data_IF_609558788152
#
_entry.id   IF_609558788152
#
_cell.length_a   1.000
_cell.length_b   1.000
_cell.length_c   1.000
_cell.angle_alpha   90.00
_cell.angle_beta   90.00
_cell.angle_gamma   90.00
#
_symmetry.space_group_name_H-M   'P 1'
#
loop_
_entity.id
_entity.type
_entity.pdbx_description
1 polymer ?
#
# COMPACT_ATOMS: atom_id res chain seq x y z
N UNK A 1 -5.70 -5.15 -3.84
CA UNK A 1 -5.15 -4.21 -3.29
C UNK A 1 -6.44 -3.63 -2.32
N UNK A 2 -5.90 -3.77 -1.01
CA UNK A 2 -6.83 -3.10 0.32
C UNK A 2 -5.28 -3.62 1.13
N UNK A 3 -5.38 -2.36 2.01
CA UNK A 3 -4.59 -2.55 3.29
C UNK A 3 -5.05 -3.65 3.81
N UNK A 4 -3.76 -4.24 4.77
CA UNK A 4 -4.20 -5.72 5.32
C UNK A 4 -4.41 -5.18 6.89
N UNK A 5 -3.92 -3.90 7.84
CA UNK A 5 -4.31 -3.38 8.58
C UNK A 5 -5.77 -2.92 8.99
N UNK A 6 -6.24 -2.05 7.85
CA UNK A 6 -7.50 -1.22 8.20
C UNK A 6 -8.58 -1.94 7.27
N UNK A 7 -8.27 -2.42 6.55
CA UNK A 7 -8.64 -3.25 5.22
C UNK A 7 -9.73 -2.25 4.47
N UNK A 8 -8.91 -1.28 4.57
CA UNK A 8 -9.18 -0.56 3.34
C UNK A 8 -8.85 -0.67 1.90
N UNK A 9 -9.88 -0.35 0.76
CA UNK A 9 -9.64 -0.89 -0.51
C UNK A 9 -8.32 0.82 -0.92
N UNK A 10 -7.25 0.05 -1.22
CA UNK A 10 -6.10 1.11 -1.69
C UNK A 10 -6.60 1.86 -3.50
N UNK A 11 -6.18 2.95 -3.45
CA UNK A 11 -6.46 3.26 -4.76
C UNK A 11 -5.06 2.42 -5.92
N UNK A 12 -5.94 2.13 -7.13
CA UNK A 12 -5.33 2.03 -8.08
C UNK A 12 -3.77 2.08 -8.42
N UNK A 13 -3.55 3.60 -8.27
CA UNK A 13 -2.04 4.62 -8.25
C UNK A 13 -1.30 4.10 -7.45
N UNK A 14 -1.43 3.89 -5.76
CA UNK A 14 -1.04 3.26 -4.82
C UNK A 14 -1.13 1.96 -4.73
N UNK A 15 -1.37 1.29 -5.38
CA UNK A 15 -1.08 0.25 -5.14
C UNK A 15 -0.07 0.00 -6.58
N UNK A 16 0.18 0.74 -7.62
CA UNK A 16 1.26 1.03 -8.83
C UNK A 16 2.21 1.31 -8.03
N UNK A 17 2.22 2.32 -7.29
CA UNK A 17 3.39 2.81 -6.59
C UNK A 17 4.10 1.72 -5.50
N UNK A 18 3.39 1.41 -4.44
CA UNK A 18 3.69 0.24 -3.82
C UNK A 18 4.54 -1.18 -4.34
N UNK A 19 4.02 -1.37 -5.91
CA UNK A 19 4.80 -1.74 -6.36
C UNK A 19 5.92 -2.09 -7.25
N UNK A 20 5.98 -0.34 -7.45
CA UNK A 20 7.24 0.45 -8.34
C UNK A 20 8.26 -0.05 -7.11
N UNK A 21 7.74 0.06 -5.54
CA UNK A 21 8.84 0.08 -4.40
C UNK A 21 9.95 1.24 -4.85
N UNK A 22 9.54 2.56 -5.05
CA UNK A 22 10.39 3.84 -5.31
C UNK A 22 10.56 4.80 -3.98
N UNK A 23 9.18 4.44 -3.51
CA UNK A 23 9.56 5.59 -2.27
C UNK A 23 8.60 4.47 -1.01
N UNK A 24 8.98 4.95 0.34
CA UNK A 24 8.15 4.08 1.51
C UNK A 24 6.51 5.41 1.15
N UNK A 25 5.73 4.35 1.01
CA UNK A 25 4.32 4.87 0.85
C UNK A 25 3.48 3.94 2.50
N UNK A 26 2.43 4.95 2.64
CA UNK A 26 1.77 4.54 4.11
C UNK A 26 0.06 4.78 3.78
N UNK A 27 -0.38 4.03 4.66
CA UNK A 27 -2.17 3.81 4.12
C UNK A 27 -2.59 5.16 4.82
N UNK A 28 -3.45 6.07 3.83
CA UNK A 28 -3.78 7.16 4.36
C UNK A 28 -4.86 7.36 5.50
N UNK A 29 -5.39 5.49 5.61
CA UNK A 29 -6.42 5.74 7.18
C UNK A 29 -5.74 5.35 7.72
N UNK A 30 -4.63 4.62 8.02
CA UNK A 30 -4.01 4.22 8.90
C UNK A 30 -2.35 4.27 9.52
N UNK A 31 -1.92 5.06 8.38
CA UNK A 31 -0.65 5.29 8.37
C UNK A 31 0.38 4.10 8.19
N UNK A 32 -0.20 2.99 8.30
CA UNK A 32 0.64 1.35 7.90
C UNK A 32 1.36 2.02 7.05
N UNK A 33 2.75 1.27 7.22
CA UNK A 33 3.68 1.30 5.85
C UNK A 33 3.26 0.12 5.14
N UNK A 34 3.21 0.57 3.57
CA UNK A 34 2.22 -0.61 2.50
C UNK A 34 3.63 -1.08 2.06
N UNK A 35 3.74 -2.24 1.77
CA UNK A 35 4.89 -2.84 0.99
C UNK A 35 4.34 -3.68 0.23
N UNK A 36 4.62 -4.18 -1.04
CA UNK A 36 4.56 -5.25 -1.93
C UNK A 36 5.66 -6.26 -1.16
N UNK A 37 5.07 -7.66 -0.98
CA UNK A 37 6.09 -9.19 -0.73
C UNK A 37 5.94 -9.78 -1.99
N UNK A 38 7.03 -9.63 -2.73
CA UNK A 38 7.06 -11.01 -4.15
C UNK A 38 7.19 -12.33 -3.04
N UNK A 39 6.48 -13.40 -3.63
CA UNK A 39 6.54 -14.92 -2.78
C UNK A 39 7.79 -14.94 -3.49
#
# INVERSE_FOLDING_TARGET
>A
GTCQGCHMTLPPQVVSEVKQNDCIITCGECDRILYFQEE
#
